data_IF_414806904903
#
_entry.id   IF_414806904903
#
_cell.length_a   1.000
_cell.length_b   1.000
_cell.length_c   1.000
_cell.angle_alpha   90.00
_cell.angle_beta   90.00
_cell.angle_gamma   90.00
#
_symmetry.space_group_name_H-M   'P 1'
#
loop_
_entity.id
_entity.type
_entity.pdbx_description
1 polymer ?
#
# COMPACT_ATOMS: atom_id res chain seq x y z
N UNK A 1 -12.34 -9.55 -10.09
CA UNK A 1 -13.23 -8.93 -9.09
C UNK A 1 -13.04 -8.60 -8.44
N UNK A 2 -12.97 -7.01 -8.01
CA UNK A 2 -12.76 -6.01 -6.76
C UNK A 2 -12.93 -6.28 -5.47
N UNK A 3 -12.20 -6.37 -4.51
CA UNK A 3 -12.59 -6.90 -3.19
C UNK A 3 -11.72 -5.35 -1.69
N UNK A 4 -12.44 -4.74 -1.60
CA UNK A 4 -12.05 -3.73 -0.43
C UNK A 4 -11.70 -4.45 1.31
N UNK A 5 -10.41 -4.08 1.16
CA UNK A 5 -9.87 -4.79 2.68
C UNK A 5 -9.70 -3.32 3.56
N UNK A 6 -10.64 -2.94 4.36
CA UNK A 6 -10.72 -2.43 5.38
C UNK A 6 -9.60 -3.05 6.38
N UNK A 7 -8.34 -2.82 6.51
CA UNK A 7 -7.20 -3.09 7.98
C UNK A 7 -7.74 -2.46 9.10
N UNK A 8 -8.43 -1.85 9.33
CA UNK A 8 -9.22 -0.93 10.37
C UNK A 8 -9.96 -2.56 11.16
N UNK A 9 -11.05 -3.78 10.31
CA UNK A 9 -11.07 -4.43 10.57
C UNK A 9 -10.36 -5.87 11.08
N UNK A 10 -9.72 -5.75 10.40
CA UNK A 10 -8.70 -6.83 11.14
C UNK A 10 -8.08 -6.93 12.21
N UNK A 11 -8.09 -7.77 13.22
CA UNK A 11 -6.97 -8.12 14.51
C UNK A 11 -5.93 -8.97 14.30
N UNK A 12 -4.68 -7.95 13.99
CA UNK A 12 -3.27 -8.43 14.16
C UNK A 12 -2.27 -7.66 15.17
N UNK A 13 -1.15 -8.14 15.29
CA UNK A 13 0.04 -7.65 15.93
C UNK A 13 1.35 -7.28 15.26
N UNK A 14 2.19 -6.33 15.75
CA UNK A 14 3.54 -6.27 14.90
C UNK A 14 4.09 -7.82 14.99
N UNK A 15 5.24 -8.02 14.15
CA UNK A 15 6.20 -8.77 14.04
C UNK A 15 6.62 -8.77 15.25
N UNK A 16 7.07 -10.30 15.83
CA UNK A 16 7.59 -10.23 17.01
C UNK A 16 9.44 -11.26 16.87
N UNK A 17 9.47 -11.81 15.89
CA UNK A 17 10.76 -12.07 15.37
C UNK A 17 9.81 -13.77 15.69
N UNK A 18 9.45 -14.29 15.69
CA UNK A 18 8.95 -16.01 16.22
C UNK A 18 9.30 -16.57 14.97
N UNK A 19 10.20 -16.23 13.81
CA UNK A 19 10.64 -17.39 12.81
C UNK A 19 9.99 -18.16 12.43
N UNK A 20 8.33 -18.32 13.17
CA UNK A 20 7.46 -19.04 12.19
C UNK A 20 7.08 -19.75 10.73
N UNK A 21 7.21 -18.62 10.29
CA UNK A 21 7.04 -17.84 8.67
C UNK A 21 7.92 -18.67 8.09
N UNK A 22 9.62 -19.31 8.68
CA UNK A 22 10.14 -19.55 7.93
C UNK A 22 10.06 -21.12 8.14
N UNK A 23 9.33 -21.67 9.00
CA UNK A 23 8.65 -23.37 9.04
C UNK A 23 7.66 -23.81 8.03
N UNK A 24 6.77 -22.45 8.09
CA UNK A 24 5.37 -22.77 7.23
C UNK A 24 5.73 -22.28 5.52
N UNK A 25 6.19 -21.49 5.44
CA UNK A 25 7.06 -21.04 3.53
C UNK A 25 6.01 -19.75 3.49
N UNK A 26 5.01 -19.41 4.31
CA UNK A 26 3.57 -18.49 3.80
C UNK A 26 2.74 -18.26 4.72
N UNK A 27 2.86 -18.96 6.04
CA UNK A 27 1.88 -18.96 6.94
C UNK A 27 2.70 -17.78 8.25
N UNK A 28 2.05 -16.38 8.71
CA UNK A 28 2.49 -16.15 10.09
C UNK A 28 1.95 -16.76 11.07
N UNK A 29 2.78 -16.65 12.44
CA UNK A 29 1.73 -17.18 13.38
C UNK A 29 0.70 -16.54 13.77
N UNK A 30 0.06 -15.46 13.02
CA UNK A 30 -1.39 -14.38 13.28
C UNK A 30 -2.01 -14.27 12.45
N UNK A 31 -3.21 -15.18 12.65
CA UNK A 31 -4.13 -15.61 11.93
C UNK A 31 -5.01 -14.40 10.94
N UNK A 32 -5.27 -13.36 12.03
CA UNK A 32 -5.61 -11.96 11.15
C UNK A 32 -4.64 -11.27 10.28
N UNK A 33 -3.64 -11.56 10.39
CA UNK A 33 -2.45 -11.24 9.48
C UNK A 33 -2.54 -12.07 7.86
N UNK A 34 -3.02 -13.22 8.49
CA UNK A 34 -2.75 -14.45 6.95
C UNK A 34 -4.14 -14.08 6.31
N UNK A 35 -5.32 -14.05 7.36
CA UNK A 35 -6.73 -14.16 6.19
C UNK A 35 -6.10 -12.76 5.10
N UNK A 36 -5.62 -11.56 5.68
CA UNK A 36 -5.06 -10.47 4.50
C UNK A 36 -4.27 -10.90 3.41
N UNK A 37 -3.12 -11.63 4.17
CA UNK A 37 -2.22 -11.91 2.93
C UNK A 37 -2.68 -13.10 2.12
N UNK A 38 -3.30 -13.69 2.14
CA UNK A 38 -4.08 -14.92 1.38
C UNK A 38 -4.80 -14.24 0.58
N UNK A 39 -5.77 -13.05 0.73
CA UNK A 39 -5.95 -12.38 -0.42
C UNK A 39 -5.02 -11.49 -1.22
N UNK A 40 -3.96 -11.11 -0.67
CA UNK A 40 -2.98 -10.40 -1.87
C UNK A 40 -2.56 -11.62 -2.69
N UNK A 41 -2.22 -12.64 -2.20
CA UNK A 41 -1.32 -13.59 -2.65
C UNK A 41 -2.41 -14.15 -3.71
N UNK A 42 -3.68 -14.04 -3.63
CA UNK A 42 -4.97 -14.64 -4.72
C UNK A 42 -5.28 -13.56 -5.38
N UNK A 43 -4.66 -12.23 -5.51
CA UNK A 43 -4.87 -11.15 -6.47
C UNK A 43 -3.95 -11.10 -7.71
N UNK A 44 -4.64 -10.38 -8.60
CA UNK A 44 -3.58 -10.39 -9.98
C UNK A 44 -2.78 -8.46 -9.63
N UNK A 45 -3.51 -8.31 -9.14
CA UNK A 45 -2.78 -6.57 -8.54
C UNK A 45 -3.61 -6.13 -7.67
N UNK A 46 -2.89 -5.08 -6.67
CA UNK A 46 -3.46 -4.77 -5.14
C UNK A 46 -3.10 -3.38 -5.66
N UNK A 47 -4.39 -2.54 -4.89
CA UNK A 47 -3.93 -0.71 -4.87
C UNK A 47 -4.36 -0.79 -3.34
N UNK A 48 -2.70 -0.42 -2.69
CA UNK A 48 -3.11 0.33 -1.48
C UNK A 48 -3.06 2.21 -1.41
N UNK A 49 -3.87 2.07 -0.83
CA UNK A 49 -4.46 3.60 -0.18
C UNK A 49 -4.40 4.21 0.80
N UNK A 50 -3.68 4.69 0.93
CA UNK A 50 -3.12 5.09 2.52
C UNK A 50 -3.18 7.10 3.16
N UNK A 51 -3.80 7.61 3.95
CA UNK A 51 -3.45 8.69 4.27
C UNK A 51 -1.96 8.47 4.82
N UNK A 52 -1.84 10.39 4.61
CA UNK A 52 -0.13 10.83 5.12
C UNK A 52 -0.25 10.98 6.62
N UNK A 53 0.03 9.99 7.09
CA UNK A 53 0.03 10.09 8.50
C UNK A 53 1.20 8.96 9.63
N UNK A 54 2.01 10.10 10.07
CA UNK A 54 3.17 9.46 10.54
C UNK A 54 4.36 8.15 10.30
N UNK A 55 4.68 8.50 8.94
CA UNK A 55 4.18 8.50 7.26
C UNK A 55 3.07 8.43 7.01
N UNK A 56 3.13 7.12 7.37
CA UNK A 56 1.94 5.54 6.96
C UNK A 56 1.55 5.43 7.90
N UNK A 57 -0.05 5.08 8.28
CA UNK A 57 -0.57 4.39 9.46
C UNK A 57 0.05 2.64 10.21
N UNK A 58 0.07 3.18 11.58
CA UNK A 58 0.64 2.20 12.11
C UNK A 58 0.24 0.47 11.63
N UNK A 59 -0.94 0.44 11.21
CA UNK A 59 -1.56 -0.76 10.74
C UNK A 59 -1.14 -1.06 9.75
N UNK A 60 -0.64 -0.48 8.74
CA UNK A 60 -0.28 -0.80 7.45
C UNK A 60 0.79 -1.10 8.14
N UNK A 61 2.07 -0.42 8.58
CA UNK A 61 3.33 -0.48 8.53
C UNK A 61 3.46 -1.61 8.90
N UNK A 62 2.61 -2.17 10.02
CA UNK A 62 2.19 -3.99 11.05
C UNK A 62 2.04 -4.61 9.77
N UNK A 63 1.45 -4.61 8.63
CA UNK A 63 1.47 -5.01 7.71
C UNK A 63 2.52 -5.85 6.63
N UNK A 64 3.39 -4.78 6.53
CA UNK A 64 3.87 -4.65 5.74
C UNK A 64 5.34 -5.63 5.74
N UNK A 65 5.84 -4.83 7.64
CA UNK A 65 6.73 -5.59 8.39
C UNK A 65 6.35 -7.00 8.47
N UNK A 66 5.31 -7.98 8.16
CA UNK A 66 5.34 -9.49 7.94
C UNK A 66 5.35 -9.80 6.98
N UNK A 67 4.97 -8.70 5.90
CA UNK A 67 5.04 -9.47 4.98
C UNK A 67 6.64 -9.41 3.92
N UNK A 68 7.30 -8.67 4.53
CA UNK A 68 8.70 -8.58 4.72
C UNK A 68 9.29 -10.00 5.32
N UNK A 69 9.17 -10.19 6.73
CA UNK A 69 9.86 -10.52 7.23
C UNK A 69 9.38 -12.43 6.45
N UNK A 70 8.26 -12.60 6.31
CA UNK A 70 8.09 -13.88 5.78
C UNK A 70 9.10 -14.00 4.55
N UNK A 71 9.25 -12.79 3.49
CA UNK A 71 9.85 -12.81 2.01
C UNK A 71 11.56 -13.34 2.65
N UNK A 72 11.50 -12.08 3.27
CA UNK A 72 13.32 -12.20 3.94
C UNK A 72 14.25 -13.28 4.51
N UNK A 73 12.97 -13.81 5.04
CA UNK A 73 13.95 -15.55 5.68
C UNK A 73 14.27 -16.47 5.16
N UNK A 74 13.20 -16.53 3.63
CA UNK A 74 13.32 -17.49 2.70
C UNK A 74 14.89 -17.21 1.69
N UNK A 75 14.54 -15.47 1.26
CA UNK A 75 15.57 -15.07 0.36
C UNK A 75 16.62 -14.76 1.02
N UNK A 76 16.82 -15.23 2.18
CA UNK A 76 18.36 -14.87 2.36
C UNK A 76 19.22 -16.54 2.72
N UNK A 77 18.49 -17.40 2.30
CA UNK A 77 18.76 -18.68 2.47
C UNK A 77 19.41 -19.41 0.83
N UNK A 78 17.78 -18.71 0.22
CA UNK A 78 17.52 -18.62 -1.49
C UNK A 78 17.79 -17.51 -2.04
N UNK A 79 18.54 -17.04 -2.39
CA UNK A 79 18.77 -15.73 -3.38
C UNK A 79 18.26 -16.01 -4.74
N UNK A 80 17.58 -17.17 -5.13
CA UNK A 80 16.20 -17.57 -6.24
C UNK A 80 15.14 -17.81 -6.06
N UNK A 81 15.13 -17.56 -4.30
CA UNK A 81 13.37 -17.67 -3.93
C UNK A 81 12.40 -16.65 -4.40
N UNK A 82 11.45 -16.99 -4.90
CA UNK A 82 10.25 -16.04 -5.62
C UNK A 82 8.96 -16.36 -4.19
N UNK A 83 8.64 -15.20 -3.78
CA UNK A 83 7.69 -14.88 -2.90
C UNK A 83 6.74 -14.87 -3.53
N UNK A 84 5.38 -15.60 -2.40
CA UNK A 84 4.14 -15.77 -2.64
C UNK A 84 3.52 -14.64 -3.73
N UNK A 85 3.96 -13.36 -3.29
CA UNK A 85 3.51 -12.04 -4.15
C UNK A 85 4.66 -11.67 -5.20
N UNK A 86 5.25 -12.68 -5.69
CA UNK A 86 5.96 -12.14 -6.81
C UNK A 86 5.63 -12.30 -7.98
N UNK A 87 5.60 -10.55 -8.00
CA UNK A 87 4.91 -10.25 -9.45
C UNK A 87 4.01 -9.75 -9.57
N UNK A 88 3.19 -9.76 -8.43
CA UNK A 88 1.82 -8.77 -8.13
C UNK A 88 1.96 -7.61 -8.23
N UNK A 89 0.89 -6.57 -9.19
CA UNK A 89 1.03 -5.62 -9.94
C UNK A 89 0.38 -4.58 -8.32
N UNK A 90 1.45 -3.69 -7.97
CA UNK A 90 0.95 -2.57 -6.88
C UNK A 90 0.63 -1.27 -7.29
N UNK A 91 -0.29 -0.80 -7.06
CA UNK A 91 -1.07 0.57 -7.21
C UNK A 91 -0.87 1.52 -6.20
N UNK A 92 -0.28 2.52 -6.02
CA UNK A 92 -0.38 3.51 -4.56
C UNK A 92 -1.44 4.64 -4.82
N UNK A 93 -1.82 4.95 -3.64
CA UNK A 93 -2.80 6.10 -3.76
C UNK A 93 -2.46 6.63 -2.33
N UNK A 94 -2.02 7.90 -2.55
CA UNK A 94 -1.94 8.36 -1.10
C UNK A 94 -3.00 10.02 -0.87
N UNK A 95 -3.48 10.21 0.10
CA UNK A 95 -3.96 11.23 0.41
C UNK A 95 -3.50 12.02 1.81
N UNK A 96 -3.79 13.02 1.84
CA UNK A 96 -3.67 14.24 3.05
C UNK A 96 -4.26 15.50 3.45
N UNK A 97 -4.75 16.23 4.56
CA UNK A 97 -5.28 17.28 4.87
C UNK A 97 -4.59 18.68 3.61
N UNK A 98 -3.97 18.15 3.07
CA UNK A 98 -3.00 19.41 2.30
C UNK A 98 -3.37 19.79 0.73
N UNK A 99 -3.62 20.89 0.06
CA UNK A 99 -3.67 20.43 -1.32
C UNK A 99 -2.34 20.45 -2.53
N UNK A 100 -2.41 21.15 -3.53
CA UNK A 100 -1.54 20.49 -4.49
C UNK A 100 -0.11 21.09 -4.20
N UNK A 101 0.53 21.92 -3.20
CA UNK A 101 1.40 21.97 -2.65
C UNK A 101 1.92 20.67 -1.69
N UNK A 102 1.46 19.61 -1.29
CA UNK A 102 1.72 18.50 -0.61
C UNK A 102 1.69 17.37 -1.10
N UNK A 103 1.56 17.55 -2.09
CA UNK A 103 1.28 15.96 -3.15
C UNK A 103 2.40 15.19 -3.07
N UNK A 104 4.00 16.13 -3.47
CA UNK A 104 4.94 15.56 -3.55
C UNK A 104 5.44 15.23 -2.05
N UNK A 105 5.15 15.73 -1.26
CA UNK A 105 5.38 15.22 0.26
C UNK A 105 4.77 14.13 0.55
N UNK A 106 3.88 14.18 -0.28
CA UNK A 106 2.82 12.59 0.09
C UNK A 106 3.08 12.06 -0.79
N UNK A 107 3.71 12.03 -1.63
CA UNK A 107 4.37 10.97 -2.65
C UNK A 107 5.68 10.25 -1.59
N UNK A 108 6.34 11.41 -1.85
CA UNK A 108 7.27 10.49 -0.97
C UNK A 108 7.54 10.25 0.49
N UNK A 109 6.68 10.67 1.40
CA UNK A 109 6.52 10.29 2.84
C UNK A 109 5.59 8.93 2.75
N UNK A 110 4.41 8.21 1.46
CA UNK A 110 3.72 7.53 1.59
C UNK A 110 3.80 6.70 0.42
N UNK A 111 4.04 7.24 -0.48
CA UNK A 111 4.11 6.47 -1.68
C UNK A 111 5.83 5.57 -1.96
N UNK A 112 6.23 6.14 -1.81
CA UNK A 112 7.90 5.79 -1.93
C UNK A 112 8.15 5.01 -0.66
N UNK A 113 7.48 5.33 0.68
CA UNK A 113 7.56 3.67 1.42
C UNK A 113 6.74 3.12 1.13
N UNK A 114 5.58 2.77 0.77
CA UNK A 114 5.33 1.99 0.92
C UNK A 114 5.34 1.04 -0.80
N UNK A 115 6.13 1.46 -1.73
CA UNK A 115 6.69 0.71 -3.26
C UNK A 115 8.16 0.40 -2.47
N UNK A 116 8.73 1.02 -1.59
CA UNK A 116 10.31 0.30 -1.41
C UNK A 116 9.79 -1.42 -0.26
N UNK A 117 8.89 -0.73 0.20
CA UNK A 117 8.39 -2.05 0.91
C UNK A 117 7.73 -3.14 0.65
N UNK A 118 6.94 -2.73 -0.23
CA UNK A 118 6.82 -3.80 -1.30
C UNK A 118 7.85 -4.64 -2.14
N UNK A 119 8.67 -3.62 -3.03
CA UNK A 119 9.55 -3.77 -4.12
C UNK A 119 10.76 -5.19 -3.30
N UNK A 120 10.89 -4.72 -1.79
CA UNK A 120 11.80 -5.92 -0.84
C UNK A 120 11.10 -7.24 -1.00
N UNK A 121 9.72 -7.04 -1.11
CA UNK A 121 8.87 -8.20 -1.37
C UNK A 121 8.88 -9.07 -2.60
N UNK A 122 9.05 -8.06 -3.81
CA UNK A 122 9.05 -9.12 -4.88
C UNK A 122 7.45 -8.38 -5.80
N UNK A 123 6.89 -7.50 -5.13
CA UNK A 123 6.06 -7.54 -5.79
C UNK A 123 5.99 -6.08 -6.97
N UNK A 124 5.49 -5.61 -8.22
CA UNK A 124 6.23 -5.18 -9.20
C UNK A 124 5.77 -3.85 -8.75
N UNK A 125 5.44 -2.82 -8.71
CA UNK A 125 5.04 -1.04 -8.61
C UNK A 125 4.89 -0.88 -10.07
N UNK A 126 3.57 -0.24 -10.44
CA UNK A 126 3.01 0.19 -11.68
C UNK A 126 3.09 1.74 -11.49
N UNK A 127 3.86 2.66 -12.15
CA UNK A 127 4.02 3.68 -12.06
C UNK A 127 2.83 4.78 -12.97
N UNK A 128 2.24 5.47 -12.68
CA UNK A 128 1.20 6.52 -13.28
C UNK A 128 1.93 7.17 -14.35
N UNK A 129 2.88 7.44 -14.21
CA UNK A 129 3.81 8.25 -15.03
C UNK A 129 5.08 7.97 -14.83
N UNK A 130 6.21 8.86 -15.27
CA UNK A 130 7.64 9.38 -14.97
C UNK A 130 7.84 9.94 -14.16
N UNK A 131 6.90 11.01 -13.63
CA UNK A 131 6.98 11.93 -12.51
C UNK A 131 6.34 10.94 -11.20
N UNK A 132 5.25 10.33 -11.63
CA UNK A 132 4.14 9.60 -10.37
C UNK A 132 4.78 8.33 -10.34
N UNK A 133 5.67 7.86 -10.58
CA UNK A 133 6.60 6.24 -10.78
C UNK A 133 5.83 5.41 -9.62
N UNK A 134 5.69 6.10 -8.38
CA UNK A 134 5.04 5.09 -7.16
C UNK A 134 3.77 5.15 -6.67
N UNK A 135 2.92 5.60 -8.15
CA UNK A 135 1.37 5.94 -7.91
C UNK A 135 1.03 7.33 -7.28
N UNK A 136 0.11 7.93 -6.83
CA UNK A 136 -0.83 9.11 -7.35
C UNK A 136 -1.26 9.31 -6.36
N UNK A 137 -1.10 10.90 -5.60
CA UNK A 137 -1.08 11.42 -4.36
C UNK A 137 -2.41 12.30 -4.91
N UNK A 138 -3.51 12.64 -3.69
CA UNK A 138 -4.68 12.73 -3.64
C UNK A 138 -4.91 14.45 -3.21
N UNK A 139 -4.91 15.64 -3.78
CA UNK A 139 -4.91 16.99 -2.72
C UNK A 139 -6.71 17.23 -2.24
N UNK A 140 -6.43 17.87 -1.26
CA UNK A 140 -8.40 18.65 -0.89
C UNK A 140 -8.19 19.72 -2.01
N UNK A 141 -9.18 20.25 -2.18
CA UNK A 141 -9.87 21.41 -3.51
C UNK A 141 -8.69 22.50 -2.00
N UNK A 142 -9.52 23.03 -1.03
CA UNK A 142 -9.84 23.73 0.01
C UNK A 142 -9.69 23.06 1.30
N UNK A 143 -9.65 24.09 1.86
CA UNK A 143 -10.43 24.26 3.39
C UNK A 143 -11.03 25.16 3.80
N UNK A 144 -12.55 24.84 4.22
CA UNK A 144 -13.87 25.54 4.34
C UNK A 144 -14.20 26.59 5.51
N UNK A 145 -13.12 26.05 6.77
CA UNK A 145 -13.26 27.13 7.96
C UNK A 145 -11.85 26.95 8.22
N UNK A 146 -12.10 27.85 9.44
CA UNK A 146 -11.02 28.74 9.95
C UNK A 146 -10.68 27.88 11.21
N UNK A 147 -11.23 26.59 11.56
CA UNK A 147 -11.10 26.09 13.11
C UNK A 147 -9.93 25.45 13.01
N UNK A 148 -8.76 25.47 13.06
CA UNK A 148 -7.33 24.88 13.15
C UNK A 148 -7.69 23.54 13.66
N UNK A 149 -8.34 22.96 14.09
CA UNK A 149 -8.64 21.06 15.20
C UNK A 149 -9.02 21.20 13.83
N UNK A 150 -10.39 21.26 13.64
CA UNK A 150 -11.21 20.33 12.96
C UNK A 150 -11.69 20.94 11.67
N UNK A 151 -10.75 21.70 10.51
CA UNK A 151 -11.03 22.08 9.35
C UNK A 151 -11.72 21.21 8.34
N UNK A 152 -13.20 21.60 7.87
CA UNK A 152 -13.59 21.59 6.83
C UNK A 152 -12.85 21.15 5.26
N UNK A 153 -13.07 19.84 5.09
CA UNK A 153 -12.25 19.59 3.32
C UNK A 153 -13.05 19.58 2.55
N UNK A 154 -13.15 20.25 1.31
CA UNK A 154 -13.33 20.09 0.31
C UNK A 154 -12.66 19.36 -0.62
N UNK A 155 -13.54 18.24 -1.29
CA UNK A 155 -12.80 17.72 -2.64
C UNK A 155 -13.32 18.27 -3.93
N UNK A 156 -12.78 17.63 -5.04
CA UNK A 156 -13.28 17.99 -6.16
C UNK A 156 -13.07 16.40 -6.46
N UNK A 157 -14.44 15.72 -6.15
CA UNK A 157 -14.68 14.69 -6.09
C UNK A 157 -14.84 13.66 -8.14
N UNK A 158 -14.84 14.98 -8.79
CA UNK A 158 -15.09 15.03 -10.56
C UNK A 158 -13.50 14.48 -10.81
N UNK A 159 -12.18 15.45 -10.52
CA UNK A 159 -11.15 15.21 -10.84
C UNK A 159 -10.57 14.25 -10.25
N UNK A 160 -10.64 13.85 -8.84
CA UNK A 160 -9.95 12.55 -8.14
C UNK A 160 -10.35 11.36 -8.80
N UNK A 161 -12.14 11.09 -9.27
CA UNK A 161 -12.51 9.75 -9.97
C UNK A 161 -11.68 9.36 -10.86
N UNK A 162 -12.05 10.64 -11.50
CA UNK A 162 -10.77 10.94 -12.82
C UNK A 162 -9.91 10.00 -12.91
N UNK A 163 -8.76 11.18 -12.31
CA UNK A 163 -7.12 10.53 -12.13
C UNK A 163 -7.08 9.19 -10.96
N UNK A 164 -8.29 8.48 -9.90
CA UNK A 164 -8.22 7.19 -9.79
C UNK A 164 -8.69 6.45 -10.64
N UNK A 165 -9.57 6.20 -12.14
CA UNK A 165 -9.98 5.43 -12.80
C UNK A 165 -8.84 5.31 -14.04
N UNK A 166 -8.07 6.56 -14.49
CA UNK A 166 -6.79 6.64 -15.17
C UNK A 166 -5.66 5.50 -14.59
N UNK A 167 -5.45 5.83 -13.42
CA UNK A 167 -4.74 4.75 -12.39
C UNK A 167 -5.04 3.53 -12.50
N UNK A 168 -6.31 3.08 -12.32
CA UNK A 168 -6.83 1.75 -12.28
C UNK A 168 -6.46 1.53 -13.24
N UNK A 169 -7.11 1.89 -14.34
CA UNK A 169 -6.90 1.21 -15.89
C UNK A 169 -5.38 0.96 -16.44
N UNK A 170 -4.32 2.00 -16.38
CA UNK A 170 -3.08 2.06 -16.50
C UNK A 170 -2.57 0.29 -15.25
N UNK A 171 -3.02 0.34 -14.14
CA UNK A 171 -2.89 -0.94 -13.71
C UNK A 171 -3.24 -2.24 -14.46
N UNK A 172 -4.65 -2.38 -14.90
CA UNK A 172 -4.98 -3.37 -15.70
C UNK A 172 -4.33 -3.68 -16.68
N UNK A 173 -4.17 -2.85 -17.60
CA UNK A 173 -3.59 -3.49 -19.04
C UNK A 173 -2.27 -4.13 -18.62
N UNK A 174 -1.53 -3.82 -17.28
CA UNK A 174 -0.75 -4.42 -17.31
C UNK A 174 -0.75 -5.90 -16.94
N UNK A 175 -2.04 -6.51 -16.38
CA UNK A 175 -2.51 -7.69 -16.30
C UNK A 175 -2.91 -8.62 -17.44
N UNK A 176 -1.43 -9.38 -18.15
CA UNK A 176 -1.68 -9.74 -19.37
C UNK A 176 -1.65 -11.32 -19.19
#
# INVERSE_FOLDING_TARGET
MCEIVDLRTYRFQPCIGCGKCYETKRYCNDTGFNTIYEKVIESDAIFLVSPHYAPIPAKLSMMLEKMEEVTFLHWWKDNQYKSEVYGILAGFISHGGGSDWALKSYKAMVNDTIANALDTIQCKTVPYNSEWDTGISLPVQMVLNEDPIFPIQKYDWKSLIHKIREYIEIVLNEIV
#
